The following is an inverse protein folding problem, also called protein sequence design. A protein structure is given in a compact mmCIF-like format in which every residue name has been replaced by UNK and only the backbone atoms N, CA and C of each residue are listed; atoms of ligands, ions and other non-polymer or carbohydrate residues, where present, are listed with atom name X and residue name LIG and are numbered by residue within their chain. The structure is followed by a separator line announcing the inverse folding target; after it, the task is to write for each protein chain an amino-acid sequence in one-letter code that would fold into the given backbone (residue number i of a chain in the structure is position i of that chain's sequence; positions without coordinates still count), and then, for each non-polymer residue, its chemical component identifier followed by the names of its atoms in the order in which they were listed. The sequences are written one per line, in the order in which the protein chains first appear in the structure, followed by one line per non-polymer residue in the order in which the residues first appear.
data_IF_606297879292
#
_entry.id   IF_606297879292
#
_cell.length_a   1.000
_cell.length_b   1.000
_cell.length_c   1.000
_cell.angle_alpha   90.00
_cell.angle_beta   90.00
_cell.angle_gamma   90.00
#
_symmetry.space_group_name_H-M   'P 1'
#
loop_
_entity.id
_entity.type
_entity.pdbx_description
1 polymer ?
#
# COMPACT_ATOMS: atom_id res chain seq x y z
N UNK A 1 -23.83 -5.47 4.31
CA UNK A 1 -25.13 -5.36 4.15
C UNK A 1 -25.35 -7.25 3.86
N UNK A 2 -26.39 -7.97 4.44
CA UNK A 2 -27.25 -9.49 4.63
C UNK A 2 -28.53 -9.41 3.78
N UNK A 3 -28.97 -8.11 3.09
CA UNK A 3 -30.02 -7.93 2.24
C UNK A 3 -29.81 -8.75 0.71
N UNK A 4 -29.51 -10.04 0.31
CA UNK A 4 -29.16 -10.27 -0.99
C UNK A 4 -30.24 -9.25 -2.39
N UNK A 5 -31.53 -8.37 -2.32
CA UNK A 5 -31.95 -7.94 -3.32
C UNK A 5 -31.04 -6.67 -3.39
N UNK A 6 -30.60 -6.00 -2.12
CA UNK A 6 -29.35 -4.66 -2.42
C UNK A 6 -28.37 -5.12 -2.71
N UNK A 7 -27.78 -6.19 -2.52
CA UNK A 7 -26.75 -6.68 -2.94
C UNK A 7 -26.69 -6.77 -4.70
N UNK A 8 -27.41 -8.22 -4.72
CA UNK A 8 -27.53 -7.62 -6.67
C UNK A 8 -28.19 -5.89 -7.49
N UNK A 9 -28.78 -5.16 -6.93
CA UNK A 9 -29.25 -3.98 -6.99
C UNK A 9 -27.51 -3.02 -7.02
N UNK A 10 -27.26 -3.16 -5.83
CA UNK A 10 -25.42 -2.79 -6.19
C UNK A 10 -24.74 -3.73 -7.18
N UNK A 11 -24.66 -4.40 -7.17
CA UNK A 11 -23.85 -5.43 -8.22
C UNK A 11 -24.54 -4.81 -9.99
N UNK A 12 -25.89 -4.55 -9.87
CA UNK A 12 -26.49 -3.65 -11.41
C UNK A 12 -25.37 -2.44 -11.50
N UNK A 13 -25.88 -2.03 -10.13
CA UNK A 13 -25.36 -0.21 -10.89
C UNK A 13 -24.08 0.19 -10.61
N UNK A 14 -22.80 -0.49 -10.44
CA UNK A 14 -21.67 -0.28 -10.38
C UNK A 14 -20.90 -0.44 -11.25
N UNK A 15 -20.23 0.55 -12.14
CA UNK A 15 -19.25 0.04 -12.84
C UNK A 15 -17.85 -0.10 -12.44
N UNK A 16 -18.00 -1.28 -12.04
CA UNK A 16 -16.79 -2.38 -11.64
C UNK A 16 -16.76 -4.10 -11.38
N UNK A 17 -15.60 -4.31 -11.93
CA UNK A 17 -15.33 -5.71 -12.12
C UNK A 17 -15.42 -6.84 -11.13
N UNK A 18 -15.72 -6.14 -9.73
CA UNK A 18 -15.31 -6.65 -8.96
C UNK A 18 -15.97 -6.36 -7.34
N UNK A 19 -16.92 -6.49 -6.51
CA UNK A 19 -18.08 -5.97 -5.20
C UNK A 19 -17.48 -6.95 -4.16
N UNK A 20 -17.31 -6.63 -3.28
CA UNK A 20 -16.79 -6.98 -2.32
C UNK A 20 -18.00 -7.08 -1.25
N UNK A 21 -18.71 -8.19 -0.34
CA UNK A 21 -19.57 -8.15 0.81
C UNK A 21 -19.17 -8.24 2.10
N UNK A 22 -19.44 -7.25 2.77
CA UNK A 22 -19.33 -7.33 4.35
C UNK A 22 -17.97 -7.15 4.71
N UNK A 23 -16.71 -6.81 3.39
CA UNK A 23 -15.44 -7.01 3.55
C UNK A 23 -14.72 -5.80 3.26
N UNK A 24 -13.35 -5.62 3.80
CA UNK A 24 -12.57 -4.13 3.10
C UNK A 24 -11.98 -4.31 1.58
N UNK A 25 -11.91 -3.73 1.25
CA UNK A 25 -11.29 -3.71 0.16
C UNK A 25 -10.13 -4.31 -0.25
N UNK A 26 -9.33 -3.79 0.64
CA UNK A 26 -7.74 -4.28 1.19
C UNK A 26 -7.81 -5.32 1.17
N UNK A 27 -8.98 -6.42 1.93
CA UNK A 27 -9.09 -7.98 1.66
C UNK A 27 -9.20 -8.57 0.70
N UNK A 28 -10.05 -8.11 0.40
CA UNK A 28 -10.68 -8.94 -0.89
C UNK A 28 -10.37 -8.80 -2.58
N UNK A 29 -9.73 -7.20 -2.65
CA UNK A 29 -8.94 -7.16 -3.83
C UNK A 29 -8.09 -8.31 -4.53
N UNK A 30 -7.14 -8.78 -3.51
CA UNK A 30 -5.98 -9.78 -4.04
C UNK A 30 -6.71 -10.99 -4.70
N UNK A 31 -8.00 -11.81 -3.69
CA UNK A 31 -8.42 -12.54 -4.00
C UNK A 31 -8.49 -13.82 -2.70
N UNK A 32 -7.48 -15.06 -3.17
CA UNK A 32 -7.96 -16.06 -2.35
C UNK A 32 -6.98 -16.36 -0.55
N UNK A 33 -6.03 -15.03 -0.69
CA UNK A 33 -5.58 -15.08 0.35
C UNK A 33 -6.14 -14.50 1.75
N UNK A 34 -7.07 -14.40 1.56
CA UNK A 34 -8.79 -14.35 2.53
C UNK A 34 -9.93 -15.18 2.15
N UNK A 35 -9.68 -16.12 2.33
CA UNK A 35 -10.53 -17.05 2.08
C UNK A 35 -11.90 -16.93 0.85
N UNK A 36 -11.64 -16.26 -0.27
CA UNK A 36 -12.99 -15.80 -1.03
C UNK A 36 -13.04 -16.76 -2.61
N UNK A 37 -12.08 -18.01 -2.16
CA UNK A 37 -11.92 -19.04 -3.44
C UNK A 37 -11.95 -18.40 -4.79
N UNK A 38 -11.09 -17.03 -5.13
CA UNK A 38 -10.91 -16.40 -6.30
C UNK A 38 -9.43 -16.45 -6.48
N UNK A 39 -8.93 -16.95 -7.39
CA UNK A 39 -8.05 -16.38 -7.68
C UNK A 39 -7.07 -15.16 -7.41
N UNK A 40 -6.00 -15.66 -7.03
CA UNK A 40 -4.76 -14.33 -6.46
C UNK A 40 -5.13 -13.30 -7.84
N UNK A 41 -5.25 -12.39 -7.72
CA UNK A 41 -5.08 -11.20 -8.40
C UNK A 41 -3.75 -9.99 -7.96
N UNK A 42 -2.72 -9.69 -8.73
CA UNK A 42 -2.03 -8.59 -8.69
C UNK A 42 -2.09 -7.27 -9.24
N UNK A 43 -2.99 -7.66 -10.15
CA UNK A 43 -3.83 -5.94 -10.44
C UNK A 43 -5.46 -6.51 -10.65
N UNK A 44 -5.63 -5.45 -10.27
CA UNK A 44 -7.33 -4.89 -10.41
C UNK A 44 -7.80 -4.13 -11.38
N UNK A 45 -8.36 -4.48 -12.32
CA UNK A 45 -9.14 -3.49 -13.23
C UNK A 45 -10.40 -3.66 -13.48
N UNK A 46 -10.79 -2.49 -13.98
CA UNK A 46 -12.45 -2.14 -14.00
C UNK A 46 -13.28 -2.97 -15.33
N UNK A 47 -12.71 -4.20 -16.09
CA UNK A 47 -13.32 -4.48 -17.01
C UNK A 47 -13.00 -4.15 -17.73
N UNK A 48 -14.04 -4.24 -19.37
CA UNK A 48 -14.49 -3.32 -20.27
C UNK A 48 -14.63 -2.01 -19.77
N UNK A 49 -15.03 -1.33 -18.96
CA UNK A 49 -15.45 0.29 -18.27
C UNK A 49 -14.30 1.04 -17.53
N UNK A 50 -13.08 0.21 -17.81
CA UNK A 50 -12.02 0.51 -17.80
C UNK A 50 -10.75 0.56 -18.65
N UNK A 51 -11.20 0.11 -20.39
CA UNK A 51 -10.51 -0.01 -21.53
C UNK A 51 -9.38 -1.26 -21.09
N UNK A 52 -10.01 -1.73 -20.69
CA UNK A 52 -8.47 -3.36 -20.44
C UNK A 52 -8.81 -4.08 -22.05
N UNK A 53 -7.90 -4.34 -22.13
CA UNK A 53 -7.19 -5.18 -23.48
C UNK A 53 -7.00 -7.02 -23.05
N UNK A 54 -7.27 -7.39 -23.73
CA UNK A 54 -7.45 -8.99 -23.47
C UNK A 54 -6.33 -9.88 -24.56
N UNK A 55 -5.55 -10.68 -23.47
CA UNK A 55 -4.59 -11.49 -24.06
C UNK A 55 -4.75 -13.07 -24.68
N UNK A 56 -5.98 -12.91 -24.50
CA UNK A 56 -6.51 -14.82 -25.65
C UNK A 56 -7.31 -13.96 -27.34
N UNK A 57 -7.90 -15.23 -27.49
CA UNK A 57 -8.48 -15.27 -28.79
C UNK A 57 -9.80 -14.38 -28.06
N UNK A 58 -10.18 -13.82 -29.28
CA UNK A 58 -11.64 -13.02 -28.88
C UNK A 58 -13.00 -14.38 -29.01
N UNK A 59 -13.81 -14.71 -28.42
CA UNK A 59 -15.05 -15.29 -28.41
C UNK A 59 -16.36 -14.67 -27.67
N UNK A 60 -17.60 -15.30 -27.65
CA UNK A 60 -18.39 -14.81 -27.36
C UNK A 60 -18.43 -14.60 -25.41
N UNK A 61 -17.27 -14.73 -25.04
CA UNK A 61 -17.49 -14.47 -23.33
C UNK A 61 -16.51 -13.07 -23.37
N UNK A 62 -16.33 -12.48 -24.52
CA UNK A 62 -15.77 -11.47 -24.60
C UNK A 62 -16.27 -10.40 -24.87
N UNK A 63 -17.50 -10.49 -25.15
CA UNK A 63 -18.61 -9.51 -25.28
C UNK A 63 -19.40 -9.38 -24.31
N UNK A 64 -19.07 -10.37 -23.00
CA UNK A 64 -20.11 -10.13 -21.60
C UNK A 64 -19.66 -9.23 -20.63
N UNK A 65 -19.77 -8.48 -20.30
CA UNK A 65 -19.03 -7.94 -18.61
C UNK A 65 -19.09 -9.01 -17.64
N UNK A 66 -18.52 -9.91 -17.28
CA UNK A 66 -18.44 -10.62 -16.32
C UNK A 66 -17.96 -9.53 -14.92
N UNK A 67 -19.12 -9.67 -13.55
CA UNK A 67 -19.05 -8.89 -12.71
C UNK A 67 -19.16 -10.15 -11.40
N UNK A 68 -17.97 -9.87 -10.72
CA UNK A 68 -17.88 -11.19 -9.74
C UNK A 68 -18.38 -9.98 -8.44
N UNK A 69 -19.36 -11.06 -7.79
CA UNK A 69 -19.68 -10.72 -6.23
C UNK A 69 -19.29 -11.77 -5.66
N UNK A 70 -18.26 -11.36 -4.71
CA UNK A 70 -17.35 -12.43 -3.73
C UNK A 70 -17.82 -11.62 -2.22
N UNK A 71 -18.38 -12.66 -1.75
CA UNK A 71 -19.02 -13.11 -0.43
C UNK A 71 -17.74 -13.85 0.54
N UNK A 72 -17.31 -13.54 1.63
CA UNK A 72 -16.53 -14.16 2.54
C UNK A 72 -17.20 -15.24 2.71
N UNK A 73 -16.08 -16.74 2.86
CA UNK A 73 -16.74 -17.80 3.42
C UNK A 73 -16.80 -18.19 4.71
N UNK A 74 -15.24 -17.68 5.16
CA UNK A 74 -15.30 -17.83 6.59
C UNK A 74 -15.08 -16.49 6.97
N UNK A 75 -15.17 -16.10 8.42
CA UNK A 75 -14.92 -15.42 9.62
C UNK A 75 -12.99 -15.12 9.40
N UNK A 76 -12.59 -14.35 9.54
CA UNK A 76 -11.72 -14.12 9.77
C UNK A 76 -10.83 -13.90 11.34
N UNK A 77 -10.09 -14.75 11.82
CA UNK A 77 -10.03 -14.83 13.26
C UNK A 77 -9.12 -13.29 13.85
N UNK A 78 -8.76 -12.79 13.12
CA UNK A 78 -7.91 -11.50 13.19
C UNK A 78 -7.55 -10.79 12.36
N UNK A 79 -7.08 -9.54 12.31
CA UNK A 79 -6.47 -8.64 10.90
C UNK A 79 -5.86 -7.38 11.72
N UNK A 80 -4.75 -7.42 11.55
CA UNK A 80 -3.96 -6.04 11.62
C UNK A 80 -4.25 -5.09 10.83
N UNK A 81 -4.26 -3.94 11.64
CA UNK A 81 -4.67 -2.39 10.82
C UNK A 81 -3.30 -1.51 11.42
N UNK A 82 -3.26 -0.13 10.87
CA UNK A 82 -2.54 0.87 12.02
C UNK A 82 -2.69 1.10 13.14
N UNK A 83 -1.96 1.27 13.99
CA UNK A 83 -2.05 1.53 15.65
C UNK A 83 -3.34 2.55 15.45
N UNK A 84 -3.12 4.20 14.82
CA UNK A 84 -3.26 5.42 14.61
C UNK A 84 -4.02 5.51 13.10
N UNK A 85 -4.78 5.75 13.09
CA UNK A 85 -5.78 6.24 11.62
C UNK A 85 -6.36 7.87 11.90
N UNK A 86 -5.76 8.62 10.96
CA UNK A 86 -5.97 10.02 11.36
C UNK A 86 -6.84 10.03 9.56
N UNK A 87 -8.16 10.17 9.79
CA UNK A 87 -9.35 10.02 8.95
C UNK A 87 -10.03 11.43 9.08
N UNK A 88 -9.61 12.80 8.65
CA UNK A 88 -10.39 13.70 8.27
C UNK A 88 -9.62 14.88 7.48
N UNK A 89 -10.77 15.65 6.77
CA UNK A 89 -10.31 16.83 5.98
C UNK A 89 -9.24 17.76 7.04
N UNK A 90 -7.52 18.03 6.44
CA UNK A 90 -7.08 18.73 7.80
C UNK A 90 -6.29 17.54 8.83
N UNK A 91 -6.05 16.49 8.54
CA UNK A 91 -5.94 15.69 9.80
C UNK A 91 -4.45 15.27 9.62
N UNK A 92 -3.66 16.06 8.24
CA UNK A 92 -2.34 16.00 8.52
C UNK A 92 -1.52 16.77 9.34
N UNK A 93 -1.88 17.84 9.88
CA UNK A 93 -1.11 19.11 10.77
C UNK A 93 -1.36 17.82 12.36
N UNK A 94 -2.27 17.52 12.22
CA UNK A 94 -2.86 17.01 13.64
C UNK A 94 -1.39 15.61 13.67
N UNK A 95 -1.88 14.35 12.92
CA UNK A 95 -1.29 13.45 12.98
C UNK A 95 0.41 13.79 13.09
N UNK A 96 1.23 15.05 12.30
CA UNK A 96 2.31 15.16 12.96
C UNK A 96 2.65 15.89 13.91
N UNK A 97 1.94 16.08 14.57
CA UNK A 97 1.84 16.64 16.16
C UNK A 97 2.06 15.19 16.81
N UNK A 98 1.46 14.43 16.34
CA UNK A 98 1.91 12.80 17.19
C UNK A 98 2.85 12.72 16.98
N UNK A 99 3.37 12.43 15.55
CA UNK A 99 4.85 12.01 15.06
C UNK A 99 5.92 13.09 16.20
N UNK A 100 5.82 14.22 15.96
CA UNK A 100 6.42 15.26 17.07
C UNK A 100 6.48 14.54 18.41
N UNK A 101 5.68 14.85 19.15
CA UNK A 101 5.25 14.69 20.24
C UNK A 101 5.84 12.89 20.82
N UNK A 102 5.86 11.80 19.76
CA UNK A 102 6.65 10.81 20.12
C UNK A 102 7.90 10.65 20.02
N UNK A 103 8.67 12.29 19.59
CA UNK A 103 9.84 11.88 20.41
C UNK A 103 10.77 11.90 18.78
N UNK A 104 10.23 11.37 17.80
CA UNK A 104 10.99 10.73 16.21
C UNK A 104 12.03 12.64 16.22
N UNK A 105 13.26 12.04 15.54
CA UNK A 105 14.11 12.93 15.38
C UNK A 105 14.68 13.40 13.64
N UNK A 106 14.69 12.12 13.08
CA UNK A 106 15.14 12.24 11.45
C UNK A 106 14.16 11.31 10.88
N UNK A 107 13.37 11.97 9.93
CA UNK A 107 12.14 11.95 9.09
C UNK A 107 12.89 11.26 7.68
N UNK A 108 12.74 10.21 6.88
CA UNK A 108 12.91 10.15 5.79
C UNK A 108 11.42 10.10 4.76
N UNK A 109 10.84 11.03 4.25
CA UNK A 109 9.77 11.25 3.05
C UNK A 109 10.08 10.28 1.55
N UNK A 110 9.25 9.12 2.02
CA UNK A 110 9.33 8.58 0.41
C UNK A 110 8.25 9.24 -0.77
N UNK A 111 8.40 9.70 -1.52
CA UNK A 111 7.51 9.96 -2.50
C UNK A 111 7.57 10.08 -4.11
N UNK A 112 7.06 10.58 -4.93
CA UNK A 112 6.95 10.67 -6.40
C UNK A 112 7.75 11.85 -6.81
N UNK A 113 7.89 12.34 -7.91
CA UNK A 113 8.62 13.23 -8.75
C UNK A 113 7.68 14.22 -8.59
N UNK A 114 6.09 13.82 -9.28
CA UNK A 114 5.38 15.18 -9.21
C UNK A 114 5.12 15.53 -7.94
N UNK A 115 4.45 14.53 -6.85
CA UNK A 115 4.04 15.36 -5.17
C UNK A 115 5.36 15.95 -4.66
N UNK A 116 6.38 15.58 -4.98
CA UNK A 116 7.81 16.56 -4.63
C UNK A 116 7.61 17.75 -5.26
N UNK A 117 7.62 18.27 -6.96
CA UNK A 117 7.43 19.12 -7.34
C UNK A 117 6.45 20.52 -7.39
N UNK A 118 5.32 19.51 -6.57
CA UNK A 118 3.88 20.49 -6.26
C UNK A 118 4.19 20.77 -5.02
N UNK A 119 5.07 20.53 -4.19
CA UNK A 119 5.11 21.01 -2.74
C UNK A 119 4.40 20.56 -1.68
N UNK A 120 3.91 18.89 -2.15
CA UNK A 120 3.04 18.39 -1.02
C UNK A 120 4.10 17.69 -0.36
N UNK A 121 5.35 17.19 -0.53
CA UNK A 121 6.63 17.00 0.84
C UNK A 121 6.83 17.93 1.49
N UNK A 122 6.67 19.53 1.04
CA UNK A 122 7.10 20.97 1.42
C UNK A 122 5.96 20.70 3.25
N UNK A 123 4.81 20.19 2.81
CA UNK A 123 3.71 20.04 3.80
C UNK A 123 4.47 19.55 4.93
N UNK A 124 4.73 18.49 4.85
CA UNK A 124 5.68 17.42 6.04
C UNK A 124 6.58 18.12 6.18
N UNK A 125 7.58 18.37 5.59
CA UNK A 125 9.27 18.63 5.55
C UNK A 125 8.90 20.11 6.98
N UNK A 126 8.12 21.09 6.50
CA UNK A 126 7.73 22.47 6.85
C UNK A 126 7.61 22.06 8.68
N UNK A 127 6.73 21.57 8.22
CA UNK A 127 6.18 21.58 9.89
C UNK A 127 7.14 20.53 10.53
N UNK A 128 7.67 19.44 10.37
CA UNK A 128 8.89 18.64 10.91
C UNK A 128 9.96 19.50 11.54
N UNK A 129 10.55 20.46 10.44
CA UNK A 129 11.78 21.03 10.45
C UNK A 129 11.67 22.16 11.62
N UNK A 130 10.34 22.51 11.81
CA UNK A 130 9.83 24.00 12.64
C UNK A 130 9.73 23.11 14.17
N UNK A 131 9.99 22.06 14.22
CA UNK A 131 9.72 21.29 15.51
C UNK A 131 11.41 20.73 15.81
N UNK A 132 12.12 20.78 15.26
CA UNK A 132 13.72 20.34 14.85
C UNK A 132 13.94 19.26 14.50
N UNK A 133 12.86 18.24 13.97
CA UNK A 133 13.14 16.90 13.25
C UNK A 133 13.99 17.31 12.32
N UNK A 134 15.02 16.66 11.79
CA UNK A 134 16.06 16.31 10.84
C UNK A 134 14.88 15.83 9.42
N UNK A 135 14.84 16.28 8.17
CA UNK A 135 14.42 15.80 7.20
C UNK A 135 15.43 15.54 5.85
N UNK A 136 14.74 14.14 5.05
CA UNK A 136 15.27 14.02 3.59
C UNK A 136 14.20 13.73 3.11
N UNK A 137 14.16 14.04 1.56
CA UNK A 137 13.18 13.85 0.77
C UNK A 137 13.94 12.56 -0.53
N UNK A 138 13.32 10.86 -0.47
CA UNK A 138 13.55 10.44 -1.44
C UNK A 138 12.03 10.44 -2.82
N UNK A 139 12.27 11.28 -3.83
CA UNK A 139 11.29 11.32 -4.56
C UNK A 139 11.67 10.65 -6.29
N UNK A 140 12.41 9.57 -6.41
CA UNK A 140 12.29 9.16 -7.36
C UNK A 140 11.58 8.11 -7.24
N UNK A 141 10.44 7.26 -6.68
CA UNK A 141 9.60 7.24 -7.07
C UNK A 141 8.99 6.83 -7.88
N UNK A 142 8.84 5.94 -9.23
CA UNK A 142 8.27 5.83 -10.10
C UNK A 142 6.96 5.06 -10.64
N UNK A 143 5.78 4.90 -11.27
CA UNK A 143 4.84 4.48 -11.31
C UNK A 143 5.36 2.76 -11.25
N UNK A 144 4.78 1.56 -10.81
CA UNK A 144 5.22 0.20 -10.75
C UNK A 144 6.54 0.44 -10.38
N UNK A 145 7.03 0.50 -8.88
CA UNK A 145 8.30 0.69 -8.32
C UNK A 145 9.48 -0.39 -8.47
N UNK A 146 10.58 -0.14 -9.40
CA UNK A 146 11.71 -1.20 -9.31
C UNK A 146 12.53 -1.46 -8.43
N UNK A 147 12.77 -2.37 -8.12
CA UNK A 147 13.95 -2.92 -7.12
C UNK A 147 14.91 -2.02 -7.35
N UNK A 148 15.65 -1.57 -8.70
CA UNK A 148 16.83 -0.58 -8.34
C UNK A 148 16.52 0.70 -7.63
N UNK A 149 15.47 1.23 -7.99
CA UNK A 149 14.93 2.49 -6.82
C UNK A 149 14.71 2.32 -5.48
N UNK A 150 14.12 1.05 -4.74
CA UNK A 150 14.35 0.72 -4.07
C UNK A 150 15.47 0.67 -2.78
N UNK A 151 16.22 -0.16 -3.73
CA UNK A 151 17.84 -0.04 -3.32
C UNK A 151 18.44 1.00 -3.24
N UNK A 152 18.05 1.94 -3.96
CA UNK A 152 18.73 3.44 -4.00
C UNK A 152 17.99 4.19 -3.08
N UNK A 153 16.60 4.18 -2.95
CA UNK A 153 16.28 4.88 -1.51
C UNK A 153 16.63 3.40 -0.13
N UNK A 154 16.66 2.37 -0.03
CA UNK A 154 17.44 2.21 1.55
C UNK A 154 18.48 2.31 1.27
N UNK A 155 19.21 3.00 0.61
CA UNK A 155 21.15 3.25 0.36
C UNK A 155 20.80 4.55 1.23
N UNK A 156 19.71 5.09 0.95
CA UNK A 156 20.03 6.59 1.38
C UNK A 156 19.14 6.60 2.85
N UNK A 157 18.22 5.42 3.44
CA UNK A 157 18.12 5.40 4.64
C UNK A 157 19.01 4.74 5.60
N UNK A 158 19.77 4.03 4.86
CA UNK A 158 21.07 3.49 5.54
C UNK A 158 22.34 4.62 6.27
N UNK A 159 22.04 5.77 5.16
CA UNK A 159 23.09 6.59 5.43
C UNK A 159 22.58 8.13 6.39
N UNK A 160 20.81 8.30 5.86
CA UNK A 160 20.44 9.30 6.79
C UNK A 160 20.26 8.60 7.95
N UNK A 161 19.63 7.65 8.84
CA UNK A 161 19.58 6.70 9.77
C UNK A 161 18.10 7.29 9.89
N UNK A 162 16.90 7.30 9.58
CA UNK A 162 15.53 7.68 9.92
C UNK A 162 15.40 6.65 11.10
N UNK A 163 14.63 7.58 11.90
CA UNK A 163 13.64 6.82 13.23
C UNK A 163 12.23 6.65 12.59
N UNK A 164 11.86 7.73 11.71
CA UNK A 164 10.49 7.49 10.89
C UNK A 164 10.58 7.27 9.60
N UNK A 165 9.85 7.02 8.89
CA UNK A 165 9.73 6.93 7.18
C UNK A 165 8.05 7.21 7.05
N UNK A 166 8.19 8.09 6.33
CA UNK A 166 6.45 8.60 6.08
C UNK A 166 6.65 8.76 4.49
N UNK A 167 5.79 7.33 3.95
CA UNK A 167 5.11 7.34 2.58
C UNK A 167 4.23 8.41 2.48
N UNK A 168 4.40 9.21 1.38
CA UNK A 168 3.37 9.92 0.47
C UNK A 168 3.76 10.24 -0.40
N UNK A 169 2.13 9.53 -0.98
CA UNK A 169 1.20 9.30 -2.41
C UNK A 169 0.61 8.01 -2.36
N UNK A 170 0.29 7.55 -4.10
CA UNK A 170 -0.60 6.49 -3.94
C UNK A 170 0.31 5.36 -3.46
N UNK A 171 -0.02 4.32 -4.14
CA UNK A 171 -0.02 2.79 -3.86
C UNK A 171 1.29 2.29 -4.62
N UNK A 172 1.94 3.18 -5.51
CA UNK A 172 3.80 3.18 -5.74
C UNK A 172 4.74 3.21 -4.70
N UNK A 173 4.55 5.03 -4.16
CA UNK A 173 5.50 4.92 -3.39
C UNK A 173 5.21 4.64 -1.67
N UNK A 174 3.68 3.91 -1.37
CA UNK A 174 3.85 3.71 -0.11
C UNK A 174 4.42 2.08 -0.40
N UNK A 175 4.44 1.33 -1.52
CA UNK A 175 4.80 0.14 -1.44
C UNK A 175 6.35 0.13 -2.01
N UNK A 176 6.86 1.20 -2.79
CA UNK A 176 8.47 1.53 -2.40
C UNK A 176 8.82 2.00 -0.81
N UNK A 177 8.51 2.24 -0.08
CA UNK A 177 8.50 2.96 1.49
C UNK A 177 8.68 1.48 2.07
N UNK A 178 7.71 0.33 2.01
CA UNK A 178 7.57 -0.72 2.66
C UNK A 178 8.49 -1.65 2.39
N UNK A 179 9.07 -1.54 1.52
CA UNK A 179 10.19 -2.49 0.68
C UNK A 179 11.21 -2.07 1.02
N UNK A 180 11.70 -0.45 1.09
CA UNK A 180 12.97 0.61 1.67
C UNK A 180 12.78 0.39 3.36
N UNK A 181 12.10 0.77 3.87
CA UNK A 181 12.25 0.02 5.60
C UNK A 181 12.42 -1.41 5.39
N UNK A 182 11.82 -2.54 4.98
CA UNK A 182 12.20 -3.83 5.30
C UNK A 182 13.86 -3.16 4.99
N UNK A 183 14.33 -3.35 3.73
CA UNK A 183 16.06 -3.70 3.70
C UNK A 183 16.52 -2.25 4.51
N UNK A 184 16.07 -1.21 5.04
CA UNK A 184 16.56 -0.86 6.70
C UNK A 184 16.74 -1.21 7.30
N UNK A 185 15.41 -1.93 7.99
CA UNK A 185 15.59 -2.79 9.01
C UNK A 185 16.43 -3.75 8.94
N UNK A 186 16.25 -4.21 7.87
CA UNK A 186 17.11 -5.68 7.54
C UNK A 186 17.90 -5.91 6.83
N UNK A 187 18.86 -5.27 6.38
CA UNK A 187 19.96 -5.52 5.35
C UNK A 187 20.40 -6.81 4.77
N UNK A 188 20.23 -7.87 6.07
CA UNK A 188 20.76 -9.09 5.74
C UNK A 188 19.69 -9.98 5.16
N UNK A 189 18.43 -9.79 4.87
CA UNK A 189 17.55 -9.73 4.44
C UNK A 189 17.26 -10.10 2.87
N UNK A 190 17.36 -11.28 2.38
CA UNK A 190 17.79 -11.89 0.74
C UNK A 190 15.82 -11.40 0.37
N UNK A 191 15.66 -10.49 -0.17
CA UNK A 191 14.19 -9.79 -1.02
C UNK A 191 13.67 -11.19 -1.93
N UNK A 192 14.13 -11.66 -2.70
CA UNK A 192 13.44 -13.18 -3.53
C UNK A 192 13.24 -13.72 -2.66
N UNK A 193 13.98 -14.41 -0.90
CA UNK A 193 13.26 -15.13 -0.20
C UNK A 193 11.43 -14.53 0.35
N UNK A 194 11.53 -13.19 0.59
CA UNK A 194 10.53 -12.72 1.17
C UNK A 194 9.34 -12.79 0.37
N UNK A 195 9.61 -12.61 -1.20
CA UNK A 195 8.80 -12.90 -2.33
C UNK A 195 8.16 -14.05 -2.75
N UNK A 196 8.94 -15.42 -2.22
CA UNK A 196 8.66 -16.33 -2.88
C UNK A 196 7.50 -16.69 -1.85
N UNK A 197 7.12 -16.16 -0.77
CA UNK A 197 6.01 -16.73 0.46
C UNK A 197 4.42 -16.12 0.04
N UNK A 198 4.17 -15.20 -1.06
CA UNK A 198 3.17 -14.51 -0.85
C UNK A 198 1.89 -15.38 -1.20
N UNK A 199 1.92 -16.82 -1.26
CA UNK A 199 0.89 -17.59 -1.41
C UNK A 199 -0.13 -17.75 -0.41
N UNK A 200 0.39 -17.79 0.96
CA UNK A 200 -0.33 -17.87 2.46
C UNK A 200 0.08 -17.68 3.25
N UNK A 201 0.02 -16.04 4.15
CA UNK A 201 0.64 -15.49 5.01
C UNK A 201 0.18 -16.61 6.45
N UNK A 202 -0.23 -17.37 6.41
CA UNK A 202 -0.88 -18.10 7.43
C UNK A 202 -0.04 -19.14 7.48
N UNK A 203 0.16 -19.52 6.49
CA UNK A 203 1.19 -20.87 6.09
C UNK A 203 2.46 -21.07 6.12
N UNK A 204 3.42 -20.08 6.29
CA UNK A 204 4.59 -19.34 6.49
C UNK A 204 5.76 -20.45 7.04
N UNK A 205 6.59 -20.92 6.53
CA UNK A 205 7.66 -21.98 6.83
C UNK A 205 8.60 -21.31 7.66
N UNK A 206 8.73 -19.79 7.41
CA UNK A 206 9.72 -18.21 7.40
C UNK A 206 8.86 -17.34 8.24
N UNK A 207 9.72 -17.02 8.85
CA UNK A 207 9.12 -15.87 10.08
C UNK A 207 9.48 -14.41 8.98
N UNK A 208 8.63 -13.67 9.15
CA UNK A 208 9.07 -12.28 8.38
C UNK A 208 9.66 -11.61 9.66
N UNK A 209 10.96 -10.95 9.08
CA UNK A 209 11.58 -10.24 10.42
C UNK A 209 10.76 -9.02 11.25
N UNK A 210 11.02 -9.12 12.06
CA UNK A 210 10.40 -8.24 13.47
C UNK A 210 10.96 -6.44 12.62
N UNK A 211 9.47 -5.73 12.02
CA UNK A 211 9.67 -4.54 11.93
C UNK A 211 9.22 -3.56 13.09
N UNK A 212 9.99 -2.51 13.03
CA UNK A 212 9.74 -1.17 13.57
C UNK A 212 10.23 -0.75 14.81
N UNK A 213 11.86 -1.60 14.62
CA UNK A 213 12.53 -1.22 15.49
C UNK A 213 13.88 -0.12 15.77
N UNK A 214 14.18 -0.19 13.73
CA UNK A 214 15.11 1.40 13.90
C UNK A 214 14.09 2.60 13.59
N UNK A 215 13.05 2.27 12.87
CA UNK A 215 12.09 3.41 12.18
C UNK A 215 10.56 3.32 12.35
N UNK A 216 9.41 3.99 12.74
CA UNK A 216 8.08 3.80 12.64
C UNK A 216 7.88 3.84 10.94
N UNK A 217 6.79 3.30 10.50
CA UNK A 217 6.35 3.42 9.01
C UNK A 217 4.95 4.54 9.17
N UNK A 218 4.87 5.12 8.98
CA UNK A 218 3.41 6.41 8.57
C UNK A 218 3.59 6.23 6.83
N UNK A 219 1.97 6.47 7.01
CA UNK A 219 1.73 6.47 5.44
C UNK A 219 0.68 7.16 5.13
N UNK A 220 0.81 8.67 4.16
CA UNK A 220 -0.07 9.57 3.52
C UNK A 220 -0.53 9.18 2.43
N UNK A 221 -1.91 8.99 2.40
CA UNK A 221 -2.68 8.68 0.70
C UNK A 221 -2.91 9.76 0.39
N UNK A 222 -2.33 10.01 -1.09
CA UNK A 222 -2.79 10.96 -2.13
C UNK A 222 -3.73 10.37 -2.73
N UNK A 223 -4.56 9.19 -2.62
CA UNK A 223 -5.41 8.63 -3.80
C UNK A 223 -6.79 7.74 -2.71
N UNK A 224 -7.53 8.22 -3.63
CA UNK A 224 -8.98 7.38 -3.15
C UNK A 224 -8.76 6.04 -3.71
N UNK A 225 -8.44 4.67 -3.57
CA UNK A 225 -8.38 3.32 -4.28
C UNK A 225 -7.35 2.30 -4.12
N UNK A 226 -6.73 2.10 -3.78
CA UNK A 226 -5.33 1.25 -2.85
C UNK A 226 -5.66 0.56 -2.11
N UNK A 227 -5.89 1.67 -1.06
CA UNK A 227 -5.59 1.25 0.31
C UNK A 227 -4.27 0.88 0.77
N UNK A 228 -3.41 0.85 0.05
CA UNK A 228 -2.01 0.72 0.35
C UNK A 228 -1.71 0.98 2.08
N UNK A 229 -2.25 2.54 2.31
CA UNK A 229 -2.53 3.17 3.41
C UNK A 229 -2.31 2.03 4.83
N UNK A 230 -3.35 0.77 4.62
CA UNK A 230 -3.75 0.12 5.47
C UNK A 230 -3.48 -1.03 5.02
N UNK A 231 -2.70 -1.57 4.32
CA UNK A 231 -2.63 -2.89 3.98
C UNK A 231 -1.55 -3.19 4.36
N UNK A 232 -0.90 -4.22 4.42
CA UNK A 232 0.24 -5.94 4.91
C UNK A 232 0.88 -5.84 3.60
N UNK A 233 0.68 -5.14 2.35
CA UNK A 233 1.00 -5.62 1.40
C UNK A 233 2.03 -4.18 0.50
N UNK A 234 2.65 -4.94 -0.40
CA UNK A 234 3.72 -4.06 -1.32
C UNK A 234 4.31 -5.03 -2.77
N UNK A 235 4.38 -4.27 -3.56
CA UNK A 235 4.41 -4.81 -4.69
C UNK A 235 6.03 -4.27 -5.46
N UNK A 236 7.16 -4.73 -5.63
CA UNK A 236 8.12 -4.29 -6.63
C UNK A 236 8.25 -4.81 -8.06
N UNK A 237 8.76 -3.81 -9.14
CA UNK A 237 9.00 -5.08 -10.11
C UNK A 237 10.63 -4.92 -10.55
N UNK A 238 10.95 -6.16 -10.82
CA UNK A 238 12.24 -6.48 -10.87
C UNK A 238 12.99 -5.92 -12.31
N UNK A 239 13.68 -4.94 -11.90
CA UNK A 239 13.85 -3.73 -13.70
C UNK A 239 14.86 -5.02 -15.03
N UNK A 240 15.31 -5.72 -14.07
CA UNK A 240 16.63 -7.22 -14.94
C UNK A 240 15.00 -8.11 -15.71
N UNK A 241 14.29 -8.29 -14.85
CA UNK A 241 13.45 -9.62 -15.32
C UNK A 241 11.72 -8.89 -16.20
N UNK A 242 11.80 -8.26 -15.15
CA UNK A 242 10.36 -7.46 -15.43
C UNK A 242 9.49 -8.28 -14.46
N UNK A 243 9.74 -8.62 -13.79
CA UNK A 243 8.72 -9.54 -13.05
C UNK A 243 8.28 -9.07 -12.04
N UNK A 244 6.94 -8.97 -11.70
CA UNK A 244 6.26 -8.08 -10.19
C UNK A 244 6.59 -9.14 -9.36
N UNK A 245 7.17 -8.57 -8.00
CA UNK A 245 7.17 -9.38 -6.74
C UNK A 245 6.52 -8.96 -5.64
N UNK A 246 5.62 -9.36 -5.01
CA UNK A 246 5.07 -9.38 -4.05
C UNK A 246 4.87 -9.74 -3.08
N UNK A 247 5.36 -8.58 -2.07
CA UNK A 247 5.69 -8.86 -0.88
C UNK A 247 4.24 -9.01 0.62
N UNK A 248 3.87 -9.71 1.21
CA UNK A 248 2.61 -10.28 1.82
C UNK A 248 3.17 -10.45 3.18
N UNK A 249 2.82 -9.11 4.14
CA UNK A 249 2.87 -9.69 5.70
C UNK A 249 2.39 -8.80 6.81
N UNK A 250 2.02 -8.95 7.78
CA UNK A 250 1.07 -8.01 8.72
C UNK A 250 1.94 -7.15 9.00
N UNK A 251 3.19 -7.73 9.74
CA UNK A 251 4.76 -6.29 9.63
C UNK A 251 4.78 -5.56 8.74
N UNK A 252 4.31 -5.40 7.86
CA UNK A 252 4.13 -4.40 6.74
C UNK A 252 3.67 -3.59 6.75
N UNK A 253 2.09 -3.54 7.55
CA UNK A 253 1.11 -2.94 8.41
C UNK A 253 1.69 -1.54 8.48
N UNK A 254 1.52 -0.31 7.90
CA UNK A 254 2.05 1.06 8.90
C UNK A 254 1.80 1.17 10.10
N UNK A 255 2.55 2.20 11.25
CA UNK A 255 2.54 2.17 12.22
C UNK A 255 1.28 3.08 12.32
N UNK A 256 1.20 3.80 11.68
CA UNK A 256 0.29 5.56 11.39
C UNK A 256 -0.61 5.14 10.00
N UNK A 257 -1.40 5.54 9.45
CA UNK A 257 -2.22 6.20 8.48
C UNK A 257 -2.84 7.25 8.54
N UNK A 258 -2.67 8.56 7.77
CA UNK A 258 -3.17 9.42 7.81
C UNK A 258 -3.79 9.62 6.31
N UNK A 259 -5.29 9.82 6.36
CA UNK A 259 -6.08 10.15 5.19
C UNK A 259 -6.81 11.51 5.30
N UNK A 260 -6.21 12.20 4.30
CA UNK A 260 -6.15 14.00 4.48
C UNK A 260 -6.99 14.60 3.16
N UNK A 261 -8.61 14.52 3.33
CA UNK A 261 -8.80 14.92 1.94
C UNK A 261 -8.58 16.13 1.42
N UNK A 262 -7.33 16.71 1.94
CA UNK A 262 -6.69 18.48 1.20
C UNK A 262 -5.86 17.32 0.09
N UNK A 263 -5.39 16.22 0.59
CA UNK A 263 -3.91 15.64 -0.26
C UNK A 263 -4.99 14.84 -1.38
N UNK A 264 -6.24 14.62 -1.26
CA UNK A 264 -7.22 13.98 -2.33
C UNK A 264 -8.04 14.32 -3.36
N UNK A 265 -8.06 15.40 -3.11
CA UNK A 265 -9.26 16.34 -3.83
C UNK A 265 -8.90 17.53 -3.96
N UNK A 266 -8.09 17.62 -5.56
CA UNK A 266 -8.24 18.92 -6.61
C UNK A 266 -8.90 18.78 -7.69
#
# INVERSE_FOLDING_TARGET
DNQPERVAYFGQMMKTARILINTPASQGGIGDLYNFKLAPSLTLGCGSWGGNSISENVGPKHLINKKTVAKRAENMLWHKLPKSIYFRRGSLPIALDEVITDGHKRALIVTDRFLFNNGYADQITSVLKAAGVETEVFFEVEADPTLSVVRKGAELANSFKPDVIIALGGGSPMDAAKIMWVMYEHPETHFEELALRFMDIRKRIYKFPKMGVKAKMIAVTTTSGTGSEVTPFAVVTDDATGQKYPLADYALTPDMAIVDANLVMD
#
